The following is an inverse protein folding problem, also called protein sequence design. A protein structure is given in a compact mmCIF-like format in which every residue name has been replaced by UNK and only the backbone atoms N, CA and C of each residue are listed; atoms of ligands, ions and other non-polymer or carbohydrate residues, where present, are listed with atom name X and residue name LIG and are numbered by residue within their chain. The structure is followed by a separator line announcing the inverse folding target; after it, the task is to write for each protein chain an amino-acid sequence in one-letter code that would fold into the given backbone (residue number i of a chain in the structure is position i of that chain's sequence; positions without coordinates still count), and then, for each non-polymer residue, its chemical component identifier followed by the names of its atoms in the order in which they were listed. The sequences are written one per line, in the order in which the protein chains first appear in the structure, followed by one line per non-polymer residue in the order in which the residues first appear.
data_IF_506908406502
#
_entry.id   IF_506908406502
#
_cell.length_a   1.000
_cell.length_b   1.000
_cell.length_c   1.000
_cell.angle_alpha   90.00
_cell.angle_beta   90.00
_cell.angle_gamma   90.00
#
_symmetry.space_group_name_H-M   'P 1'
#
loop_
_entity.id
_entity.type
_entity.pdbx_description
1 polymer ?
#
# COMPACT_ATOMS: atom_id res chain seq x y z
N UNK A 1 11.49 6.27 16.20
CA UNK A 1 10.77 5.45 14.89
C UNK A 1 9.70 6.07 14.54
N UNK A 2 9.61 6.37 13.28
CA UNK A 2 8.06 6.70 12.59
C UNK A 2 7.17 5.98 12.71
N UNK A 3 5.97 6.13 12.96
CA UNK A 3 4.56 5.33 12.79
C UNK A 3 4.82 4.56 10.88
N UNK A 4 4.59 3.40 10.70
CA UNK A 4 4.79 2.90 9.71
C UNK A 4 2.92 2.59 9.00
N UNK A 5 3.26 3.80 7.63
CA UNK A 5 2.54 3.47 6.79
C UNK A 5 2.86 2.26 5.76
N UNK A 6 1.99 1.61 5.46
CA UNK A 6 2.19 0.82 4.23
C UNK A 6 1.56 1.61 2.57
N UNK A 7 1.94 1.13 1.89
CA UNK A 7 2.15 1.24 -0.12
C UNK A 7 2.32 -0.07 -1.06
N UNK A 8 1.39 0.12 -1.99
CA UNK A 8 2.03 -0.32 -3.23
C UNK A 8 3.47 -0.54 -3.37
N UNK A 9 4.20 -1.87 -3.40
CA UNK A 9 5.90 -1.74 -3.69
C UNK A 9 6.14 -0.69 -5.13
N UNK A 10 5.29 -0.24 -5.57
CA UNK A 10 5.84 0.89 -6.62
C UNK A 10 4.15 1.75 -6.62
N UNK A 11 4.32 3.11 -5.95
CA UNK A 11 3.35 3.78 -5.76
C UNK A 11 3.75 5.01 -5.94
N UNK A 12 2.28 5.82 -5.78
CA UNK A 12 2.62 7.48 -6.13
C UNK A 12 4.00 8.32 -5.17
N UNK A 13 5.13 8.74 -6.01
CA UNK A 13 5.85 9.86 -5.86
C UNK A 13 5.13 10.43 -4.17
N UNK A 14 4.10 11.41 -4.93
CA UNK A 14 3.89 12.33 -3.69
C UNK A 14 3.75 11.59 -2.43
N UNK A 15 2.98 10.05 -2.08
CA UNK A 15 2.98 9.58 -0.55
C UNK A 15 4.57 9.66 -0.16
N UNK A 16 5.65 9.75 -0.54
CA UNK A 16 6.80 9.30 -0.35
C UNK A 16 7.37 10.86 0.43
N UNK A 17 7.27 11.69 -0.35
CA UNK A 17 7.26 13.20 -0.04
C UNK A 17 6.76 13.50 0.90
N UNK A 18 5.49 12.95 1.07
CA UNK A 18 4.12 13.40 2.81
C UNK A 18 5.10 12.73 3.58
N UNK A 19 5.33 11.37 3.60
CA UNK A 19 5.85 10.81 4.83
C UNK A 19 7.12 11.13 5.12
N UNK A 20 8.31 11.53 4.55
CA UNK A 20 9.00 12.27 4.85
C UNK A 20 9.07 13.33 5.28
N UNK A 21 8.07 14.01 5.00
CA UNK A 21 8.02 15.38 5.26
C UNK A 21 7.60 15.14 7.26
N UNK A 22 6.60 14.16 7.15
CA UNK A 22 5.77 13.96 8.59
C UNK A 22 6.56 13.10 9.56
N UNK A 23 7.89 12.45 9.07
CA UNK A 23 8.64 11.83 10.14
C UNK A 23 7.76 9.97 9.68
N UNK A 24 7.51 9.81 8.93
CA UNK A 24 6.46 8.55 8.69
C UNK A 24 7.47 7.76 8.23
N UNK A 25 7.70 6.05 8.48
CA UNK A 25 7.75 5.41 7.74
C UNK A 25 7.27 4.77 6.77
N UNK A 26 7.25 4.81 5.51
CA UNK A 26 6.90 4.08 4.07
C UNK A 26 7.04 2.80 3.63
N UNK A 27 6.15 1.52 3.85
CA UNK A 27 7.18 0.69 3.23
C UNK A 27 5.83 0.02 2.11
N UNK A 28 6.58 -0.46 1.25
CA UNK A 28 5.92 -0.84 0.08
C UNK A 28 5.56 -2.16 0.48
N UNK A 29 4.47 -2.58 0.09
CA UNK A 29 4.25 -4.20 0.24
C UNK A 29 3.87 -4.73 -1.20
N UNK A 30 4.38 -6.01 -1.57
CA UNK A 30 4.45 -6.69 -2.64
C UNK A 30 2.97 -6.76 -3.28
N UNK A 31 3.57 -6.68 -4.58
CA UNK A 31 1.95 -6.24 -5.62
C UNK A 31 2.51 -7.02 -6.50
N UNK A 32 0.98 -7.39 -7.53
CA UNK A 32 1.17 -8.34 -9.12
C UNK A 32 0.73 -7.36 -9.95
N UNK A 33 0.17 -7.86 -10.96
CA UNK A 33 -0.58 -7.39 -12.24
C UNK A 33 -2.02 -6.52 -11.80
N UNK A 34 -2.38 -7.25 -10.32
CA UNK A 34 -3.45 -6.45 -9.85
C UNK A 34 -3.44 -6.03 -9.06
N UNK A 35 -2.57 -5.01 -8.43
CA UNK A 35 -2.31 -4.49 -7.60
C UNK A 35 -1.55 -5.26 -6.30
N UNK A 36 -1.28 -4.17 -5.50
CA UNK A 36 -1.41 -5.43 -4.00
C UNK A 36 -1.38 -6.46 -3.65
N UNK A 37 -0.90 -7.25 -3.60
CA UNK A 37 -1.22 -8.91 -2.69
C UNK A 37 -1.95 -8.69 -1.46
N UNK A 38 -3.25 -9.37 -1.03
CA UNK A 38 -3.55 -9.22 -0.13
C UNK A 38 -2.66 -10.32 1.48
N UNK A 39 -2.50 -11.13 0.29
CA UNK A 39 -1.54 -12.04 1.36
C UNK A 39 -0.26 -11.27 1.65
N UNK A 40 0.32 -10.72 0.87
CA UNK A 40 1.49 -9.75 1.55
C UNK A 40 0.83 -8.68 2.23
N UNK A 41 -0.10 -7.90 2.21
CA UNK A 41 -0.49 -6.95 3.53
C UNK A 41 -0.96 -7.75 4.47
N UNK A 42 -1.62 -9.13 4.50
CA UNK A 42 -1.81 -9.44 5.46
C UNK A 42 -0.68 -9.62 6.59
N UNK A 43 0.55 -10.29 6.10
CA UNK A 43 1.74 -11.01 6.41
C UNK A 43 2.29 -8.99 7.01
N UNK A 44 2.66 -8.20 6.24
CA UNK A 44 3.37 -7.38 6.58
C UNK A 44 2.12 -6.26 7.46
N UNK A 45 0.77 -6.48 8.08
CA UNK A 45 -0.26 -6.14 9.04
C UNK A 45 0.58 -6.47 10.34
N UNK A 46 0.28 -7.86 10.40
CA UNK A 46 1.11 -8.99 11.28
C UNK A 46 2.74 -8.42 11.65
N UNK A 47 3.32 -8.55 10.79
CA UNK A 47 4.76 -7.93 11.47
C UNK A 47 5.24 -6.49 11.52
N UNK A 48 4.55 -5.31 11.10
CA UNK A 48 5.11 -4.00 11.31
C UNK A 48 4.00 -3.51 12.09
N UNK A 49 2.82 -3.69 12.20
CA UNK A 49 1.52 -2.89 12.88
C UNK A 49 1.39 -1.55 12.47
N UNK A 50 1.09 -1.77 11.01
CA UNK A 50 1.12 -0.13 10.25
C UNK A 50 -0.42 0.52 11.08
N UNK A 51 -0.19 1.73 10.65
CA UNK A 51 -1.00 2.75 11.17
C UNK A 51 -1.99 3.07 10.15
N UNK A 52 -1.66 3.10 8.93
CA UNK A 52 -2.28 3.32 7.85
C UNK A 52 -1.78 2.44 6.59
N UNK A 53 -2.80 2.09 5.33
CA UNK A 53 -2.44 1.60 4.05
C UNK A 53 -3.04 2.90 3.24
N UNK A 54 -1.97 3.10 2.47
CA UNK A 54 -2.59 3.94 1.08
C UNK A 54 -2.35 3.13 -0.17
N UNK A 55 -3.22 3.60 -1.14
CA UNK A 55 -4.04 2.77 -2.30
C UNK A 55 -3.96 4.15 -2.73
N UNK A 56 -3.61 3.78 -4.78
CA UNK A 56 -4.83 4.61 -5.95
C UNK A 56 -4.99 3.42 -6.40
N UNK A 57 -6.57 2.87 -6.40
CA UNK A 57 -6.86 2.04 -6.67
C UNK A 57 -7.90 2.10 -7.95
N UNK A 58 -7.70 3.19 -8.96
CA UNK A 58 -8.54 3.07 -9.87
C UNK A 58 -7.26 3.72 -10.84
N UNK A 59 -6.83 3.53 -11.57
CA UNK A 59 -5.72 4.43 -12.60
C UNK A 59 -4.76 4.86 -11.61
N UNK A 60 -4.03 3.56 -11.42
CA UNK A 60 -3.04 3.51 -10.31
C UNK A 60 -1.46 4.00 -10.75
N UNK A 61 -0.87 5.08 -10.24
CA UNK A 61 -0.04 5.90 -10.43
C UNK A 61 1.19 5.25 -10.06
N UNK A 62 2.26 4.57 -11.18
CA UNK A 62 2.27 4.81 -12.26
C UNK A 62 1.83 3.83 -13.18
N UNK A 63 1.69 2.89 -13.10
CA UNK A 63 1.18 1.49 -13.74
C UNK A 63 0.04 0.93 -14.29
N UNK A 64 -0.80 2.54 -13.99
CA UNK A 64 -2.45 2.54 -14.60
C UNK A 64 -3.31 0.97 -14.16
N UNK A 65 -2.84 0.18 -13.23
CA UNK A 65 -3.73 -0.73 -12.69
C UNK A 65 -4.79 -0.26 -12.35
N UNK A 66 -5.90 -0.94 -12.08
CA UNK A 66 -7.00 -0.43 -11.57
C UNK A 66 -7.80 -1.77 -10.44
N UNK A 67 -8.18 -1.75 -9.08
CA UNK A 67 -7.98 -3.10 -8.46
C UNK A 67 -9.37 -3.38 -9.11
N UNK A 68 -9.73 -4.87 -8.83
CA UNK A 68 -10.79 -5.28 -9.76
C UNK A 68 -11.87 -5.34 -8.22
N UNK A 69 -13.29 -5.47 -7.98
CA UNK A 69 -13.47 -5.28 -7.20
C UNK A 69 -13.66 -6.47 -5.99
N UNK A 70 -13.30 -7.86 -6.39
CA UNK A 70 -12.87 -8.55 -5.53
C UNK A 70 -11.59 -8.55 -5.10
N UNK A 71 -10.40 -7.86 -5.78
CA UNK A 71 -9.20 -7.35 -4.65
C UNK A 71 -9.04 -6.04 -4.07
N UNK A 72 -10.29 -5.51 -4.02
CA UNK A 72 -10.44 -4.24 -3.45
C UNK A 72 -11.39 -5.10 -1.70
N UNK A 73 -11.81 -6.15 -2.09
CA UNK A 73 -12.85 -6.37 -0.97
C UNK A 73 -11.41 -7.36 -0.35
N UNK A 74 -10.48 -8.14 -0.71
CA UNK A 74 -9.47 -8.58 -0.47
C UNK A 74 -8.85 -7.80 0.64
N UNK A 75 -8.33 -6.81 -0.12
CA UNK A 75 -7.61 -6.18 0.74
C UNK A 75 -7.93 -5.68 2.11
N UNK A 76 -9.78 -5.18 1.64
CA UNK A 76 -10.27 -4.15 3.08
C UNK A 76 -10.81 -5.24 3.85
N UNK A 77 -10.46 -6.91 3.75
CA UNK A 77 -10.55 -8.17 4.79
C UNK A 77 -9.47 -7.99 5.90
N UNK A 78 -8.59 -7.75 5.57
CA UNK A 78 -7.37 -7.63 5.78
C UNK A 78 -7.50 -7.00 7.08
#
# INVERSE_FOLDING_TARGET
QGEVVLADEVTYQGINALCRVHGLDLRGVAMDRGGMRPDAFDAACAQLRPRAVFLVPTLHNPTTITLSEERRHELAAV
#
